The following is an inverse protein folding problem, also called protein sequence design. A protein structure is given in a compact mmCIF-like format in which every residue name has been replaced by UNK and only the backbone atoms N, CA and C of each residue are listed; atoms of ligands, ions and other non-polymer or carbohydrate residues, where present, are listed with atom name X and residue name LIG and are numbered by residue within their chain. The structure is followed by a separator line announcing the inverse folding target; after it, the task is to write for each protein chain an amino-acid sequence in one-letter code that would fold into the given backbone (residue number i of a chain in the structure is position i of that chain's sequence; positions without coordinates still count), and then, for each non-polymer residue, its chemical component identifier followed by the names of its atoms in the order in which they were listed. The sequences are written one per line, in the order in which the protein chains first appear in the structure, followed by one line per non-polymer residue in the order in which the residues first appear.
data_IF_730609310980
#
_entry.id   IF_730609310980
#
_cell.length_a   1.000
_cell.length_b   1.000
_cell.length_c   1.000
_cell.angle_alpha   90.00
_cell.angle_beta   90.00
_cell.angle_gamma   90.00
#
_symmetry.space_group_name_H-M   'P 1'
#
loop_
_entity.id
_entity.type
_entity.pdbx_description
1 polymer ?
#
# COMPACT_ATOMS: atom_id res chain seq x y z
N UNK A 1 -63.16 8.64 -24.57
CA UNK A 1 -61.82 8.92 -24.49
C UNK A 1 -61.30 8.52 -23.31
N UNK A 2 -60.96 7.87 -23.21
CA UNK A 2 -60.38 7.16 -21.77
C UNK A 2 -58.80 7.62 -21.34
N UNK A 3 -59.01 8.87 -20.57
CA UNK A 3 -57.40 9.40 -19.79
C UNK A 3 -56.84 8.56 -19.17
N UNK A 4 -55.87 8.04 -19.98
CA UNK A 4 -54.87 7.24 -18.93
C UNK A 4 -54.20 7.55 -17.95
N UNK A 5 -54.67 7.02 -16.58
CA UNK A 5 -53.76 7.62 -14.85
C UNK A 5 -52.22 7.62 -15.50
N UNK A 6 -51.54 8.03 -15.23
CA UNK A 6 -49.91 8.24 -15.19
C UNK A 6 -49.65 7.00 -13.86
N UNK A 7 -48.78 5.96 -14.70
CA UNK A 7 -48.29 5.02 -14.16
C UNK A 7 -47.70 5.35 -13.03
N UNK A 8 -47.43 5.01 -11.72
CA UNK A 8 -46.32 5.55 -10.74
C UNK A 8 -44.94 4.89 -10.96
N UNK A 9 -44.17 5.73 -11.09
CA UNK A 9 -42.88 5.27 -11.39
C UNK A 9 -41.85 4.29 -10.52
N UNK A 10 -41.56 3.60 -10.65
CA UNK A 10 -40.96 2.54 -9.99
C UNK A 10 -40.51 2.77 -8.71
N UNK A 11 -40.61 2.06 -7.66
CA UNK A 11 -39.63 2.54 -6.63
C UNK A 11 -38.19 2.52 -6.62
N UNK A 12 -37.62 1.81 -7.91
CA UNK A 12 -36.11 1.74 -8.27
C UNK A 12 -35.86 2.60 -8.74
N UNK A 13 -35.97 3.82 -9.28
CA UNK A 13 -35.67 4.82 -9.66
C UNK A 13 -34.49 5.85 -8.86
N UNK A 14 -34.10 5.57 -7.79
CA UNK A 14 -33.19 6.17 -6.93
C UNK A 14 -31.74 5.90 -7.50
N UNK A 15 -31.55 6.94 -8.37
CA UNK A 15 -30.41 7.34 -8.79
C UNK A 15 -29.47 7.35 -7.76
N UNK A 16 -28.30 6.89 -7.50
CA UNK A 16 -27.30 7.30 -6.33
C UNK A 16 -26.36 8.78 -6.68
N UNK A 17 -26.87 9.80 -6.07
CA UNK A 17 -26.04 10.98 -6.15
C UNK A 17 -24.32 10.90 -5.89
N UNK A 18 -24.11 10.85 -7.15
CA UNK A 18 -22.65 10.72 -7.57
C UNK A 18 -21.88 11.46 -6.68
N UNK A 19 -22.16 13.03 -5.67
CA UNK A 19 -21.55 13.62 -4.57
C UNK A 19 -21.39 12.36 -3.21
N UNK A 20 -22.19 11.66 -2.90
CA UNK A 20 -22.43 10.85 -1.80
C UNK A 20 -21.37 9.75 -1.47
N UNK A 21 -21.13 8.92 -2.99
CA UNK A 21 -20.06 8.03 -3.34
C UNK A 21 -18.68 9.16 -3.30
N UNK A 22 -18.49 9.95 -3.59
CA UNK A 22 -17.47 10.81 -3.58
C UNK A 22 -17.07 11.40 -2.04
N UNK A 23 -18.13 11.41 -1.33
CA UNK A 23 -18.07 12.44 -0.13
C UNK A 23 -17.71 10.94 0.85
N UNK A 24 -18.02 9.77 0.62
CA UNK A 24 -17.60 8.96 1.47
C UNK A 24 -16.10 8.08 0.84
N UNK A 25 -15.97 8.08 -0.34
CA UNK A 25 -14.33 7.82 -0.81
C UNK A 25 -13.67 8.64 0.29
N UNK A 26 -13.84 10.02 0.19
CA UNK A 26 -13.21 11.24 0.56
C UNK A 26 -12.90 11.13 2.02
N UNK A 27 -14.31 10.82 2.44
CA UNK A 27 -14.30 10.45 4.53
C UNK A 27 -13.76 8.86 4.64
N UNK A 28 -13.89 8.05 3.77
CA UNK A 28 -12.30 6.74 4.34
C UNK A 28 -11.02 7.12 4.28
N UNK A 29 -10.62 7.77 3.13
CA UNK A 29 -9.15 8.30 2.66
C UNK A 29 -8.73 8.99 3.99
N UNK A 30 -10.14 10.38 4.14
CA UNK A 30 -9.15 10.99 5.48
C UNK A 30 -9.12 10.27 6.35
N UNK A 31 -9.91 9.28 7.14
CA UNK A 31 -9.85 8.19 8.48
C UNK A 31 -8.59 7.75 7.89
N UNK A 32 -8.24 7.35 7.04
CA UNK A 32 -7.10 6.22 7.07
C UNK A 32 -6.09 6.83 7.16
N UNK A 33 -5.68 8.20 6.49
CA UNK A 33 -4.79 9.19 6.89
C UNK A 33 -4.46 9.63 8.33
N UNK A 34 -6.05 9.76 8.91
CA UNK A 34 -5.93 10.10 10.42
C UNK A 34 -5.55 8.99 11.37
N UNK A 35 -5.97 8.09 11.02
CA UNK A 35 -4.98 6.81 12.04
C UNK A 35 -4.10 6.56 11.66
N UNK A 36 -3.32 6.71 10.53
CA UNK A 36 -1.99 6.77 10.08
C UNK A 36 -1.11 7.82 10.45
N UNK A 37 -1.78 8.75 10.76
CA UNK A 37 -1.22 9.91 11.84
C UNK A 37 -1.27 10.19 12.76
N UNK A 38 -1.87 9.15 13.40
CA UNK A 38 -2.04 8.97 15.23
C UNK A 38 -0.88 7.75 15.55
N UNK A 39 -0.93 6.48 14.44
CA UNK A 39 0.39 5.94 14.46
C UNK A 39 1.73 6.15 14.13
N UNK A 40 2.10 6.99 13.13
CA UNK A 40 3.13 8.28 13.00
C UNK A 40 3.00 9.18 13.15
N UNK A 41 3.10 10.07 14.45
CA UNK A 41 3.20 11.04 14.64
C UNK A 41 3.72 12.47 14.01
N UNK A 42 3.23 13.04 13.91
CA UNK A 42 4.45 13.79 12.73
C UNK A 42 5.80 14.76 13.64
N UNK A 43 5.41 15.01 14.87
CA UNK A 43 6.63 14.81 15.49
C UNK A 43 7.98 13.88 15.22
N UNK A 44 7.01 12.74 15.71
CA UNK A 44 8.17 11.37 16.06
C UNK A 44 8.69 11.07 14.57
N UNK A 45 7.64 11.01 13.88
CA UNK A 45 8.09 11.10 12.26
C UNK A 45 9.61 11.55 11.85
N UNK A 46 9.66 13.20 12.35
CA UNK A 46 10.79 13.88 12.59
C UNK A 46 11.98 13.66 13.26
N UNK A 47 11.64 12.94 14.56
CA UNK A 47 12.71 13.17 15.65
C UNK A 47 13.83 11.93 14.97
N UNK A 48 14.82 12.25 16.18
CA UNK A 48 16.04 12.05 16.18
C UNK A 48 16.37 10.46 15.85
N UNK A 49 15.47 9.58 15.86
CA UNK A 49 15.33 7.97 16.81
C UNK A 49 13.91 7.45 15.83
N UNK A 50 14.35 6.12 15.46
CA UNK A 50 13.58 5.65 14.76
C UNK A 50 12.00 4.79 15.56
N UNK A 51 10.95 4.98 14.69
CA UNK A 51 9.67 4.68 15.85
C UNK A 51 9.55 3.09 16.06
N UNK A 52 9.39 2.95 16.97
CA UNK A 52 8.33 1.91 17.44
C UNK A 52 9.18 1.17 18.67
N UNK A 53 8.98 0.24 18.66
CA UNK A 53 9.47 -1.58 19.04
C UNK A 53 10.80 -1.92 18.96
N UNK A 54 11.38 -3.06 20.24
CA UNK A 54 13.16 -2.85 19.73
C UNK A 54 13.33 -3.72 18.56
N UNK A 55 11.90 -4.97 17.59
CA UNK A 55 12.24 -5.24 16.31
C UNK A 55 12.09 -3.77 15.67
N UNK A 56 12.14 -3.15 15.85
CA UNK A 56 12.34 -2.05 14.68
C UNK A 56 13.87 -0.93 14.78
N UNK A 57 14.53 -1.16 16.24
CA UNK A 57 15.27 -0.81 16.02
C UNK A 57 16.49 -2.14 15.38
N UNK A 58 16.48 -2.99 15.44
CA UNK A 58 16.92 -4.17 14.56
C UNK A 58 16.74 -4.10 13.48
N UNK A 59 15.75 -3.41 12.56
CA UNK A 59 15.58 -3.59 11.28
C UNK A 59 16.08 -2.24 11.02
N UNK A 60 16.29 -1.21 11.73
CA UNK A 60 17.26 0.09 11.42
C UNK A 60 18.59 -0.01 11.27
N UNK A 61 19.01 -1.16 12.02
CA UNK A 61 19.99 -1.13 12.42
C UNK A 61 20.67 -1.90 11.19
N UNK A 62 19.83 -2.69 10.15
CA UNK A 62 20.33 -3.80 9.66
C UNK A 62 20.22 -2.76 8.11
N UNK A 63 19.34 -2.07 8.56
CA UNK A 63 18.90 -0.55 7.15
C UNK A 63 20.55 0.59 7.05
N UNK A 64 20.90 0.59 8.38
CA UNK A 64 22.26 1.05 8.28
C UNK A 64 23.33 0.98 7.89
N UNK A 65 23.43 -0.35 8.78
CA UNK A 65 24.65 -1.08 8.09
C UNK A 65 24.57 -1.45 6.54
N UNK A 66 23.42 -1.98 5.92
CA UNK A 66 23.31 -1.82 4.45
C UNK A 66 23.90 -0.28 3.51
N UNK A 67 23.44 0.83 4.54
CA UNK A 67 23.84 2.41 3.79
C UNK A 67 25.16 2.44 4.07
N UNK A 68 25.57 1.92 4.92
CA UNK A 68 27.30 2.36 5.60
C UNK A 68 27.91 1.66 4.49
N UNK A 69 27.78 -0.06 3.98
CA UNK A 69 28.01 -0.99 2.58
C UNK A 69 27.92 -0.57 1.43
N UNK A 70 26.82 0.78 1.42
CA UNK A 70 26.47 1.12 -0.17
C UNK A 70 27.38 2.22 -0.06
N UNK A 71 28.13 3.14 1.08
CA UNK A 71 28.87 4.43 1.07
C UNK A 71 30.46 3.96 1.06
N UNK A 72 30.89 2.83 0.91
CA UNK A 72 32.04 2.54 0.79
C UNK A 72 33.18 2.70 -1.28
N UNK A 73 33.69 3.36 -1.13
CA UNK A 73 34.70 3.51 -2.45
C UNK A 73 34.47 2.31 -3.24
N UNK A 74 33.98 2.09 -4.06
CA UNK A 74 34.05 1.12 -5.29
C UNK A 74 32.82 -0.04 -4.68
N UNK A 75 31.93 0.44 -4.19
CA UNK A 75 30.85 -0.72 -3.95
C UNK A 75 29.69 -0.62 -4.64
N UNK A 76 29.31 -1.66 -5.77
CA UNK A 76 28.18 -1.38 -6.27
C UNK A 76 27.05 -1.61 -5.22
N UNK A 77 25.78 -1.24 -5.87
CA UNK A 77 24.25 -1.33 -5.56
C UNK A 77 23.98 -2.48 -5.00
N UNK A 78 24.54 -3.41 -6.14
CA UNK A 78 24.13 -5.16 -6.20
C UNK A 78 24.74 -5.59 -5.39
N UNK A 79 26.39 -5.58 -4.95
CA UNK A 79 27.08 -6.33 -4.07
C UNK A 79 26.60 -5.71 -2.49
N UNK A 80 26.36 -4.66 -2.64
CA UNK A 80 25.77 -4.23 -1.21
C UNK A 80 24.34 -4.54 -0.81
N UNK A 81 23.41 -4.45 -2.12
CA UNK A 81 21.91 -5.39 -1.29
C UNK A 81 22.95 -7.21 -1.60
N UNK A 82 22.46 -8.36 -1.49
CA UNK A 82 23.43 -9.28 -0.94
C UNK A 82 24.23 -9.59 0.03
N UNK A 83 24.44 -7.89 0.76
CA UNK A 83 26.09 -8.22 1.63
C UNK A 83 25.51 -8.89 3.40
N UNK A 84 25.78 -9.91 3.71
CA UNK A 84 25.85 -10.58 4.51
C UNK A 84 26.24 -9.51 5.90
N UNK A 85 25.82 -9.26 6.65
CA UNK A 85 26.20 -8.49 8.08
C UNK A 85 26.04 -10.36 9.15
N UNK A 86 27.86 -10.16 9.10
CA UNK A 86 28.42 -11.58 9.95
C UNK A 86 27.68 -11.55 11.58
N UNK A 87 27.66 -10.23 11.96
CA UNK A 87 27.39 -10.38 13.27
C UNK A 87 25.65 -10.00 13.92
N UNK A 88 24.86 -10.17 12.50
CA UNK A 88 23.44 -10.24 12.46
C UNK A 88 22.97 -11.62 12.56
N UNK A 89 24.12 -12.80 12.30
CA UNK A 89 23.10 -14.09 12.46
C UNK A 89 24.52 -14.85 12.86
N UNK A 90 24.85 -14.50 13.75
CA UNK A 90 26.45 -15.48 14.53
C UNK A 90 25.77 -16.32 15.16
N UNK A 91 25.18 -17.56 14.49
CA UNK A 91 24.61 -19.05 14.88
C UNK A 91 23.28 -19.37 14.33
N UNK A 92 22.90 -18.31 13.16
CA UNK A 92 21.56 -19.19 12.26
C UNK A 92 21.92 -19.23 10.53
N UNK A 93 21.94 -20.64 10.09
CA UNK A 93 21.71 -20.78 8.62
C UNK A 93 21.05 -19.92 7.57
N UNK A 94 19.75 -18.91 8.27
CA UNK A 94 19.60 -17.83 6.92
C UNK A 94 19.97 -17.06 7.05
N UNK A 95 21.53 -17.18 6.05
CA UNK A 95 22.53 -15.77 5.73
C UNK A 95 22.60 -14.96 4.65
N UNK A 96 20.86 -14.90 4.10
CA UNK A 96 20.51 -13.70 3.38
C UNK A 96 19.98 -12.52 4.45
N UNK A 97 19.91 -11.23 3.78
CA UNK A 97 19.12 -10.42 4.15
C UNK A 97 17.81 -10.93 2.89
N UNK A 98 16.94 -11.61 3.57
CA UNK A 98 16.25 -12.62 2.39
C UNK A 98 14.52 -11.66 2.86
N UNK A 99 14.69 -10.81 3.37
CA UNK A 99 13.77 -9.58 3.61
C UNK A 99 13.71 -8.74 2.60
N UNK A 100 12.91 -8.71 1.17
CA UNK A 100 12.55 -7.55 0.44
C UNK A 100 12.26 -6.66 0.86
N UNK A 101 11.15 -6.53 2.45
CA UNK A 101 10.94 -5.23 3.02
C UNK A 101 11.98 -4.42 3.59
N UNK A 102 13.55 -5.18 4.12
CA UNK A 102 14.58 -4.71 4.59
C UNK A 102 15.65 -3.74 3.15
N UNK A 103 15.14 -4.31 2.49
CA UNK A 103 15.68 -3.95 1.14
C UNK A 103 15.49 -2.81 0.78
N UNK A 104 13.91 -2.38 0.13
CA UNK A 104 13.18 -1.41 -0.40
C UNK A 104 13.36 -0.43 1.22
N UNK A 105 13.35 -0.78 2.11
CA UNK A 105 13.05 -0.21 3.25
C UNK A 105 14.74 0.84 2.96
N UNK A 106 15.56 0.32 2.98
CA UNK A 106 17.19 0.70 3.11
C UNK A 106 17.18 1.32 1.62
N UNK A 107 16.94 1.61 0.67
CA UNK A 107 16.61 2.30 -1.19
C UNK A 107 15.67 3.07 -0.63
N UNK A 108 14.50 3.32 -0.14
CA UNK A 108 13.57 4.48 0.28
C UNK A 108 14.32 5.39 1.60
N UNK A 109 15.40 4.93 2.78
CA UNK A 109 15.71 5.45 3.08
C UNK A 109 17.26 6.20 2.50
N UNK A 110 17.88 5.19 1.46
CA UNK A 110 18.86 6.18 1.27
C UNK A 110 18.30 7.31 0.18
N UNK A 111 17.29 7.14 -0.58
CA UNK A 111 16.66 8.29 -1.50
C UNK A 111 16.88 9.12 -0.39
N UNK A 112 15.78 9.49 0.78
CA UNK A 112 15.50 10.24 1.54
C UNK A 112 16.25 11.23 2.07
N UNK A 113 17.54 10.30 2.43
CA UNK A 113 18.93 10.72 3.14
C UNK A 113 19.20 11.48 2.07
N UNK A 114 19.73 11.10 0.63
CA UNK A 114 20.26 11.80 -0.39
C UNK A 114 19.30 13.14 -0.64
N UNK A 115 18.23 12.95 -0.45
CA UNK A 115 17.41 14.50 -0.72
C UNK A 115 17.56 15.46 1.08
N UNK A 116 18.49 15.04 1.82
CA UNK A 116 18.97 15.91 3.07
C UNK A 116 17.85 15.54 4.77
N UNK A 117 17.13 14.35 4.64
CA UNK A 117 16.77 14.22 5.80
C UNK A 117 17.63 13.68 6.13
N UNK A 118 18.00 13.24 8.04
CA UNK A 118 18.13 12.39 8.73
C UNK A 118 17.98 10.84 8.76
N UNK A 119 18.75 10.13 8.68
CA UNK A 119 18.14 8.98 8.81
C UNK A 119 17.45 8.38 9.35
N UNK A 120 17.45 8.30 10.23
CA UNK A 120 16.19 8.06 11.68
C UNK A 120 14.27 8.51 10.69
N UNK A 121 14.77 9.86 10.94
CA UNK A 121 13.65 10.76 10.02
C UNK A 121 13.23 9.94 8.49
N UNK A 122 14.10 9.83 7.92
CA UNK A 122 13.80 9.41 6.39
C UNK A 122 13.67 7.29 6.71
N UNK A 123 14.06 6.90 7.65
CA UNK A 123 13.59 5.77 7.25
C UNK A 123 11.71 5.81 8.48
N UNK A 124 11.75 6.55 8.83
CA UNK A 124 10.29 6.55 9.80
C UNK A 124 9.40 7.15 8.72
N UNK A 125 9.69 8.04 7.77
CA UNK A 125 8.62 8.43 6.59
C UNK A 125 8.83 7.49 5.47
N UNK A 126 9.42 6.72 4.80
CA UNK A 126 9.44 5.46 4.55
C UNK A 126 8.15 4.51 4.72
N UNK A 127 8.36 4.37 5.90
CA UNK A 127 7.23 3.35 6.79
C UNK A 127 6.06 3.98 6.88
N UNK A 128 5.92 5.00 7.17
CA UNK A 128 4.66 6.04 6.77
C UNK A 128 4.16 6.18 4.78
N UNK A 129 4.54 6.40 4.42
CA UNK A 129 4.36 6.73 3.53
C UNK A 129 4.43 5.39 2.94
N UNK A 130 5.07 4.03 3.20
CA UNK A 130 3.90 2.93 2.82
C UNK A 130 2.93 2.47 3.72
N UNK A 131 2.52 3.25 4.60
CA UNK A 131 1.36 2.61 5.44
C UNK A 131 -0.11 3.47 4.76
N UNK A 132 0.69 4.53 4.59
CA UNK A 132 -0.84 5.52 3.76
C UNK A 132 -0.87 4.90 2.36
N UNK A 133 -0.20 4.12 1.68
CA UNK A 133 -0.56 3.53 0.10
C UNK A 133 -1.03 2.35 0.31
N UNK A 134 -1.27 1.53 1.66
CA UNK A 134 -1.60 0.42 1.45
C UNK A 134 -3.27 0.18 1.17
N UNK A 135 -4.21 0.76 1.94
CA UNK A 135 -5.47 0.67 1.40
C UNK A 135 -5.92 1.36 -0.03
N UNK A 136 -4.92 2.68 -0.59
CA UNK A 136 -5.07 3.35 -1.66
C UNK A 136 -4.99 2.58 -2.57
N UNK A 137 -3.94 1.49 -2.61
CA UNK A 137 -3.63 0.55 -3.81
C UNK A 137 -4.78 -0.42 -3.68
N UNK A 138 -5.12 -0.93 -2.73
CA UNK A 138 -6.40 -2.25 -2.49
C UNK A 138 -7.50 -1.57 -3.44
N UNK A 139 -7.95 -0.51 -3.08
CA UNK A 139 -8.48 0.55 -4.11
C UNK A 139 -8.59 0.95 -5.30
N UNK A 140 -7.72 0.85 -5.50
CA UNK A 140 -7.13 1.02 -7.68
C UNK A 140 -7.14 -0.24 -7.92
N UNK A 141 -6.84 -1.21 -6.98
CA UNK A 141 -7.07 -2.59 -7.52
C UNK A 141 -8.72 -3.13 -7.90
N UNK A 142 -9.25 -2.99 -6.81
CA UNK A 142 -10.87 -3.00 -7.02
C UNK A 142 -11.81 -2.39 -7.98
N UNK A 143 -10.91 -0.65 -8.51
CA UNK A 143 -12.00 -0.21 -9.31
C UNK A 143 -10.73 -0.64 -10.65
N UNK A 144 -10.14 -0.89 -10.58
CA UNK A 144 -9.12 -2.24 -12.21
C UNK A 144 -9.96 -3.28 -12.26
N UNK A 145 -9.65 -3.81 -11.42
CA UNK A 145 -10.77 -5.33 -11.77
C UNK A 145 -12.49 -4.84 -11.88
N UNK A 146 -13.53 -3.78 -10.76
CA UNK A 146 -14.62 -3.94 -11.13
C UNK A 146 -15.06 -3.10 -12.51
N UNK A 147 -14.12 -2.61 -13.46
CA UNK A 147 -14.75 -1.92 -14.75
C UNK A 147 -14.84 -2.83 -15.89
N UNK A 148 -16.08 -3.28 -15.72
CA UNK A 148 -16.47 -4.14 -17.00
C UNK A 148 -18.19 -3.16 -17.05
N UNK A 149 -18.78 -3.09 -17.78
CA UNK A 149 -20.11 -2.41 -18.51
C UNK A 149 -21.29 -2.89 -17.87
N UNK A 150 -21.35 -3.22 -16.38
CA UNK A 150 -22.22 -3.39 -15.96
C UNK A 150 -22.82 -2.17 -15.21
N UNK A 151 -24.12 -2.42 -14.27
CA UNK A 151 -24.47 -1.49 -13.64
C UNK A 151 -23.40 -0.57 -13.18
N UNK A 152 -23.00 0.63 -12.61
CA UNK A 152 -22.13 1.28 -12.05
C UNK A 152 -22.29 1.84 -10.86
N UNK A 153 -23.26 1.23 -9.86
CA UNK A 153 -23.80 1.51 -8.68
C UNK A 153 -23.28 0.38 -7.96
N UNK A 154 -23.50 -1.03 -8.71
CA UNK A 154 -22.72 -2.53 -7.97
C UNK A 154 -21.22 -1.89 -8.01
N UNK A 155 -20.94 -1.51 -8.94
CA UNK A 155 -19.23 -1.31 -9.08
C UNK A 155 -18.78 0.19 -7.72
N UNK A 156 -19.03 1.01 -7.56
CA UNK A 156 -19.29 2.31 -6.86
C UNK A 156 -19.10 1.81 -5.21
N UNK A 157 -20.41 1.03 -5.15
CA UNK A 157 -20.72 0.25 -3.32
C UNK A 157 -19.55 -0.85 -3.39
N UNK A 158 -18.99 -1.64 -4.26
CA UNK A 158 -17.86 -2.30 -4.29
C UNK A 158 -16.56 -2.23 -4.07
N UNK A 159 -16.14 -0.99 -4.76
CA UNK A 159 -15.31 0.15 -4.68
C UNK A 159 -14.90 0.68 -2.76
N UNK A 160 -16.44 1.30 -2.58
CA UNK A 160 -16.25 1.68 -1.30
C UNK A 160 -16.05 0.52 -0.36
N UNK A 161 -16.74 -0.73 -0.41
CA UNK A 161 -16.45 -1.43 0.65
C UNK A 161 -15.04 -2.09 0.26
N UNK A 162 -14.47 -2.32 -0.74
CA UNK A 162 -13.04 -3.04 -0.60
C UNK A 162 -11.87 -1.59 -0.16
N UNK A 163 -12.41 -0.29 -0.25
CA UNK A 163 -11.49 0.65 0.48
C UNK A 163 -11.72 0.39 2.23
N UNK A 164 -13.34 0.55 2.49
CA UNK A 164 -13.18 0.55 3.99
C UNK A 164 -13.04 -0.82 4.70
N UNK A 165 -12.96 -2.00 4.01
CA UNK A 165 -12.35 -3.37 4.27
C UNK A 165 -11.02 -3.47 4.46
N UNK A 166 -9.89 -2.53 3.09
CA UNK A 166 -8.64 -2.18 3.83
C UNK A 166 -8.44 -1.53 4.47
N UNK A 167 -9.24 -0.43 4.53
CA UNK A 167 -8.67 0.55 6.01
C UNK A 167 -8.89 -0.28 6.74
N UNK A 168 -9.72 -0.70 7.16
CA UNK A 168 -10.31 -1.67 8.76
C UNK A 168 -9.33 -2.93 9.17
N UNK A 169 -9.18 -3.75 8.01
CA UNK A 169 -7.95 -4.63 8.12
C UNK A 169 -6.51 -3.97 8.63
N UNK A 170 -6.10 -2.86 7.86
CA UNK A 170 -5.09 -2.15 8.01
C UNK A 170 -4.66 -1.90 9.44
N UNK A 171 -5.99 -1.01 10.45
CA UNK A 171 -5.35 -0.53 11.31
C UNK A 171 -6.37 -1.48 12.51
N UNK A 172 -6.50 -2.39 12.35
CA UNK A 172 -7.44 -3.49 12.89
C UNK A 172 -6.95 -4.95 13.61
N UNK A 173 -6.14 -5.09 12.31
CA UNK A 173 -5.21 -6.62 12.34
C UNK A 173 -4.48 -6.12 13.39
N UNK A 174 -4.92 -7.15 14.18
CA UNK A 174 -3.23 -7.24 15.37
C UNK A 174 -1.73 -7.65 14.67
N UNK A 175 -1.89 -8.13 14.01
CA UNK A 175 -0.80 -8.16 12.81
C UNK A 175 -0.09 -7.10 12.68
N UNK A 176 -0.85 -6.73 11.42
CA UNK A 176 -0.65 -5.57 10.91
C UNK A 176 -0.29 -4.22 12.02
N UNK A 177 -0.91 -4.28 13.12
CA UNK A 177 -0.09 -3.33 14.44
C UNK A 177 0.60 -3.27 15.19
N UNK A 178 1.13 -4.87 15.28
CA UNK A 178 2.29 -5.19 16.29
C UNK A 178 3.12 -5.54 14.79
N UNK A 179 3.08 -5.30 13.61
CA UNK A 179 4.09 -5.05 12.87
C UNK A 179 4.35 -3.20 12.30
N UNK A 180 3.32 -3.05 12.39
CA UNK A 180 3.16 -1.60 11.85
C UNK A 180 4.15 -0.35 13.27
N UNK A 181 3.85 -0.88 14.12
CA UNK A 181 4.75 -0.37 15.37
C UNK A 181 5.95 -1.27 15.35
N UNK A 182 6.46 -1.67 14.11
CA UNK A 182 7.49 -2.91 14.89
C UNK A 182 8.59 -3.11 13.63
N UNK A 183 8.31 -2.53 12.67
CA UNK A 183 9.31 -2.75 11.33
C UNK A 183 9.17 -2.57 9.96
N UNK A 184 9.89 -3.00 8.65
CA UNK A 184 9.71 -2.86 7.27
C UNK A 184 8.58 -3.61 6.98
N UNK A 185 7.51 -4.00 7.92
CA UNK A 185 6.30 -4.60 7.19
C UNK A 185 5.27 -4.10 6.75
N UNK A 186 5.02 -2.82 6.49
CA UNK A 186 4.37 -1.69 5.91
C UNK A 186 4.82 -1.35 4.65
N UNK A 187 5.65 -2.16 4.04
CA UNK A 187 6.50 -2.06 2.67
C UNK A 187 5.81 -3.54 2.17
N UNK A 188 6.04 -4.88 3.02
CA UNK A 188 5.57 -6.17 2.61
C UNK A 188 4.26 -5.75 2.10
N UNK A 189 3.40 -4.90 3.00
CA UNK A 189 1.90 -5.03 3.16
C UNK A 189 1.33 -4.32 1.63
N UNK A 190 1.89 -3.24 1.69
CA UNK A 190 2.15 -2.05 0.32
C UNK A 190 2.18 -2.80 -0.73
N UNK A 191 3.66 -3.78 -1.07
CA UNK A 191 4.18 -4.37 -1.82
C UNK A 191 3.38 -5.26 -2.89
N UNK A 192 2.32 -6.32 -1.78
CA UNK A 192 1.62 -6.97 -2.12
C UNK A 192 0.47 -6.49 -2.48
N UNK A 193 -0.33 -5.22 -2.07
CA UNK A 193 -1.23 -4.93 -2.78
C UNK A 193 -0.55 -3.82 -4.07
N UNK A 194 0.32 -3.57 -4.60
CA UNK A 194 1.22 -3.38 -5.51
C UNK A 194 1.14 -4.59 -6.18
N UNK A 195 1.31 -5.74 -6.44
CA UNK A 195 1.09 -6.64 -6.75
C UNK A 195 0.09 -7.69 -6.93
N UNK A 196 -0.92 -7.19 -6.52
CA UNK A 196 -2.04 -7.75 -6.48
C UNK A 196 -3.03 -6.60 -7.66
N UNK A 197 -2.05 -5.24 -8.06
CA UNK A 197 -3.30 -4.37 -8.60
C UNK A 197 -2.24 -4.17 -10.02
N UNK A 198 -1.01 -4.79 -10.07
CA UNK A 198 -0.35 -5.16 -11.55
C UNK A 198 -1.01 -6.51 -11.83
N UNK A 199 -0.90 -7.26 -11.40
CA UNK A 199 -1.88 -8.51 -11.86
C UNK A 199 -2.98 -8.41 -12.45
N UNK A 200 -4.14 -7.62 -11.74
CA UNK A 200 -5.71 -7.13 -11.82
C UNK A 200 -4.90 -6.39 -13.77
N UNK A 201 -4.02 -5.54 -13.07
CA UNK A 201 -3.82 -4.50 -14.30
C UNK A 201 -3.63 -5.45 -15.91
N UNK A 202 -2.58 -6.36 -15.33
CA UNK A 202 -2.39 -7.13 -16.63
C UNK A 202 -3.32 -8.06 -16.96
N UNK A 203 -4.08 -8.63 -16.62
CA UNK A 203 -5.38 -9.78 -16.53
C UNK A 203 -6.06 -8.68 -17.77
N UNK A 204 -6.05 -7.47 -17.16
CA UNK A 204 -7.35 -6.47 -17.90
C UNK A 204 -6.91 -6.37 -19.09
N UNK A 205 -5.41 -6.21 -19.61
CA UNK A 205 -4.63 -5.73 -20.62
C UNK A 205 -5.41 -7.29 -21.63
N UNK A 206 -4.95 -8.05 -20.81
CA UNK A 206 -4.76 -9.41 -21.71
C UNK A 206 -6.40 -9.81 -22.30
N UNK A 207 -7.19 -9.48 -21.62
CA UNK A 207 -8.93 -9.68 -21.54
C UNK A 207 -9.77 -8.89 -22.63
N UNK A 208 -8.86 -7.53 -22.38
CA UNK A 208 -9.66 -6.50 -23.22
C UNK A 208 -8.92 -6.47 -24.77
N UNK A 209 -7.60 -7.29 -24.72
CA UNK A 209 -7.08 -7.20 -26.27
C UNK A 209 -7.53 -8.45 -27.19
N UNK A 210 -7.84 -9.45 -25.79
CA UNK A 210 -8.49 -10.71 -26.65
C UNK A 210 -10.23 -10.49 -27.01
N UNK A 211 -10.84 -9.69 -26.28
CA UNK A 211 -12.12 -9.49 -26.33
C UNK A 211 -12.47 -9.37 -28.10
N UNK A 212 -11.65 -8.19 -28.91
CA UNK A 212 -11.91 -8.60 -30.46
C UNK A 212 -11.78 -9.72 -31.20
N UNK A 213 -10.99 -10.10 -30.60
CA UNK A 213 -10.69 -11.68 -31.31
C UNK A 213 -11.40 -12.84 -30.84
N UNK A 214 -12.15 -12.74 -29.69
CA UNK A 214 -13.14 -14.17 -29.01
C UNK A 214 -14.79 -13.24 -30.00
N UNK A 215 -15.09 -12.00 -30.58
CA UNK A 215 -16.14 -11.33 -30.81
C UNK A 215 -16.28 -11.67 -32.58
N UNK A 216 -15.09 -12.28 -33.17
CA UNK A 216 -15.02 -12.65 -34.34
C UNK A 216 -14.89 -14.22 -34.65
N UNK A 217 -15.26 -14.65 -33.19
CA UNK A 217 -15.09 -16.28 -33.33
C UNK A 217 -16.78 -16.91 -33.09
N UNK A 218 -17.61 -16.05 -32.28
CA UNK A 218 -18.89 -16.19 -31.62
C UNK A 218 -19.75 -15.90 -33.03
#
# INVERSE_FOLDING_TARGET
MATQAPTPSSPHDVRPRRGGALAACVGLLLLHVALTLFTYPPVALFGDEPLGAPSVYAAYGRVTATLEALAQPGARWWSAAWTYDPRALAGYASGLPLDMDVKAHALGTLLLTRLGLAAPAAYNLVGALAALAGPPLVWLAARALLRPGGPRESTTRAELISLALATFVWHLDSTARLFGVAGPTPLFAAASALCVYTLVAWHRALVDEDAPRRAAIA
#
